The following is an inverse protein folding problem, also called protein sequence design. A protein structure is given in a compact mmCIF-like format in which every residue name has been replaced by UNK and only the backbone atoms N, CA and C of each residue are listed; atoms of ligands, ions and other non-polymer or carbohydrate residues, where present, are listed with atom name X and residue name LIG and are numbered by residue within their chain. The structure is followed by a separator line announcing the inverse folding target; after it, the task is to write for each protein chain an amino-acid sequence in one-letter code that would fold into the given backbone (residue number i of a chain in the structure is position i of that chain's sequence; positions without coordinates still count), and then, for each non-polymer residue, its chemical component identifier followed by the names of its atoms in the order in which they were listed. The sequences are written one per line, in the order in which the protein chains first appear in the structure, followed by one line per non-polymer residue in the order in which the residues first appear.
data_IF_779218417290
#
_entry.id   IF_779218417290
#
_cell.length_a   1.000
_cell.length_b   1.000
_cell.length_c   1.000
_cell.angle_alpha   90.00
_cell.angle_beta   90.00
_cell.angle_gamma   90.00
#
_symmetry.space_group_name_H-M   'P 1'
#
loop_
_entity.id
_entity.type
_entity.pdbx_description
1 polymer ?
#
# COMPACT_ATOMS: atom_id res chain seq x y z
N UNK A 1 33.74 63.33 2.87
CA UNK A 1 32.42 63.66 2.06
C UNK A 1 32.52 62.79 1.12
N UNK A 2 32.04 61.34 1.01
CA UNK A 2 32.19 60.50 -0.06
C UNK A 2 30.98 60.86 -1.37
N UNK A 3 32.09 60.30 -2.33
CA UNK A 3 31.20 60.59 -4.09
C UNK A 3 30.15 60.12 -3.73
N UNK A 4 29.42 59.29 -3.08
CA UNK A 4 28.02 59.29 -3.37
C UNK A 4 27.05 59.37 -2.39
N UNK A 5 27.26 60.04 -1.41
CA UNK A 5 26.43 61.34 -1.07
C UNK A 5 25.87 62.55 -2.17
N UNK A 6 26.97 63.01 -3.12
CA UNK A 6 26.26 63.62 -4.07
C UNK A 6 25.44 63.08 -4.65
N UNK A 7 25.30 62.06 -4.83
CA UNK A 7 23.93 61.45 -6.05
C UNK A 7 22.71 60.98 -5.07
N UNK A 8 22.98 61.63 -3.57
CA UNK A 8 21.36 61.17 -2.75
C UNK A 8 20.73 62.65 -3.04
N UNK A 9 19.28 62.25 -3.74
CA UNK A 9 18.12 63.16 -3.52
C UNK A 9 18.90 64.12 -2.34
N UNK A 10 18.54 65.58 -2.11
CA UNK A 10 19.01 66.46 -0.96
C UNK A 10 17.35 65.96 -0.10
N UNK A 11 17.65 65.96 1.25
CA UNK A 11 16.07 66.18 1.85
C UNK A 11 15.27 67.00 1.48
N UNK A 12 13.98 66.98 1.61
CA UNK A 12 13.19 67.66 1.23
C UNK A 12 12.37 68.62 2.30
N UNK A 13 12.37 70.25 2.37
CA UNK A 13 12.21 70.73 3.00
C UNK A 13 11.14 70.91 3.70
N UNK A 14 9.96 70.58 2.84
CA UNK A 14 8.82 70.27 2.69
C UNK A 14 8.38 69.63 3.93
N UNK A 15 7.64 70.14 5.02
CA UNK A 15 7.14 69.33 5.50
C UNK A 15 6.21 68.05 6.04
N UNK A 16 5.44 67.97 4.80
CA UNK A 16 4.04 67.59 4.70
C UNK A 16 4.90 66.44 4.01
N UNK A 17 5.84 66.28 2.85
CA UNK A 17 6.55 65.32 2.02
C UNK A 17 7.59 64.84 3.06
N UNK A 18 8.17 65.09 4.04
CA UNK A 18 8.50 64.15 4.90
C UNK A 18 7.75 63.27 6.15
N UNK A 19 6.92 64.65 6.38
CA UNK A 19 5.48 63.33 7.27
C UNK A 19 5.12 62.20 6.29
N UNK A 20 5.09 62.35 5.10
CA UNK A 20 4.56 61.38 4.32
C UNK A 20 5.59 60.35 3.85
N UNK A 21 6.74 60.18 4.00
CA UNK A 21 8.20 59.55 3.50
C UNK A 21 8.38 59.05 5.08
N UNK A 22 8.26 59.48 6.35
CA UNK A 22 8.19 59.08 7.58
C UNK A 22 7.29 58.12 7.68
N UNK A 23 5.88 57.83 7.02
CA UNK A 23 4.67 57.24 7.21
C UNK A 23 4.96 56.04 6.00
N UNK A 24 5.86 55.86 5.27
CA UNK A 24 6.10 55.08 4.13
C UNK A 24 6.61 54.12 5.05
N UNK A 25 5.75 53.25 5.51
CA UNK A 25 6.33 52.03 6.75
C UNK A 25 5.75 50.75 5.38
N UNK A 26 6.78 50.24 4.40
CA UNK A 26 6.06 49.12 3.94
C UNK A 26 7.16 48.10 5.04
N UNK A 27 6.01 47.47 5.82
CA UNK A 27 6.61 46.07 6.38
C UNK A 27 5.89 45.29 4.92
N UNK A 28 6.94 44.98 4.79
CA UNK A 28 7.28 43.88 3.19
C UNK A 28 6.89 41.84 4.40
N UNK A 29 6.01 41.70 4.29
CA UNK A 29 6.33 40.09 5.34
C UNK A 29 6.46 39.37 3.68
N UNK A 30 7.22 38.60 4.30
CA UNK A 30 7.56 37.71 3.29
C UNK A 30 6.21 36.69 3.07
N UNK A 31 5.82 36.64 2.25
CA UNK A 31 4.15 36.24 1.54
C UNK A 31 4.81 35.61 0.15
N UNK A 32 4.89 34.00 0.09
CA UNK A 32 4.89 33.41 -1.11
C UNK A 32 4.11 34.11 -2.41
N UNK A 33 5.32 34.21 -3.58
CA UNK A 33 5.06 34.68 -4.82
C UNK A 33 3.43 33.60 -5.21
N UNK A 34 1.74 34.39 -5.54
CA UNK A 34 1.19 33.38 -6.01
C UNK A 34 1.71 32.05 -7.47
N UNK A 35 1.65 31.18 -7.17
CA UNK A 35 1.64 29.93 -7.90
C UNK A 35 0.97 30.97 -9.07
N UNK A 36 1.20 30.96 -10.80
CA UNK A 36 0.68 31.55 -11.83
C UNK A 36 0.49 30.27 -12.48
N UNK A 37 -0.77 30.01 -13.05
CA UNK A 37 -0.77 28.95 -13.51
C UNK A 37 -1.43 29.35 -15.09
N UNK A 38 -0.32 29.15 -16.10
CA UNK A 38 -1.02 29.66 -17.14
C UNK A 38 -2.11 29.14 -18.42
N UNK A 39 -2.44 27.96 -17.98
CA UNK A 39 -3.46 27.54 -18.42
C UNK A 39 -5.14 27.65 -18.30
N UNK A 40 -4.94 28.97 -17.18
CA UNK A 40 -5.94 29.40 -16.45
C UNK A 40 -5.74 30.44 -16.54
N UNK A 41 -5.24 31.32 -17.84
CA UNK A 41 -4.64 32.22 -17.77
C UNK A 41 -5.71 32.80 -19.06
N UNK A 42 -6.79 33.82 -18.78
CA UNK A 42 -7.80 34.43 -19.73
C UNK A 42 -7.09 35.21 -20.88
N UNK A 43 -6.39 35.89 -20.67
CA UNK A 43 -5.34 36.43 -21.53
C UNK A 43 -5.10 35.45 -22.57
N UNK A 44 -4.90 34.38 -22.29
CA UNK A 44 -4.23 32.88 -23.43
C UNK A 44 -5.26 32.28 -23.82
N UNK A 45 -6.66 32.48 -23.61
CA UNK A 45 -7.86 31.64 -24.30
C UNK A 45 -7.68 31.52 -25.73
N UNK A 46 -7.37 32.73 -26.56
CA UNK A 46 -7.21 32.69 -28.03
C UNK A 46 -6.04 31.64 -28.58
N UNK A 47 -4.64 31.93 -27.85
CA UNK A 47 -3.68 31.30 -27.99
C UNK A 47 -4.01 29.95 -27.92
N UNK A 48 -4.87 28.95 -26.94
CA UNK A 48 -5.03 27.55 -26.18
C UNK A 48 -6.60 27.68 -27.58
N UNK A 49 -7.50 28.33 -28.32
CA UNK A 49 -8.06 28.04 -29.13
C UNK A 49 -7.67 27.70 -30.67
N UNK A 50 -6.34 27.79 -30.71
CA UNK A 50 -5.62 27.74 -31.93
C UNK A 50 -5.38 25.87 -32.32
N UNK A 51 -5.97 25.43 -33.69
CA UNK A 51 -6.10 24.28 -33.60
C UNK A 51 -5.74 23.27 -33.70
N UNK A 52 -3.71 24.04 -34.15
CA UNK A 52 -2.72 23.12 -33.57
C UNK A 52 -2.17 22.89 -32.75
N UNK A 53 -2.74 24.09 -31.71
CA UNK A 53 -2.39 23.75 -30.21
C UNK A 53 -3.24 22.65 -29.29
N UNK A 54 -4.84 23.18 -29.67
CA UNK A 54 -5.83 21.72 -29.12
C UNK A 54 -5.19 20.15 -29.46
N UNK A 55 -5.32 20.29 -30.39
CA UNK A 55 -4.55 18.64 -31.08
C UNK A 55 -2.91 18.43 -30.08
N UNK A 56 -2.33 19.41 -29.57
CA UNK A 56 -1.07 19.02 -29.31
C UNK A 56 -1.85 18.47 -27.20
N UNK A 57 -2.57 19.64 -27.17
CA UNK A 57 -3.07 19.66 -25.48
C UNK A 57 -4.15 18.12 -25.08
N UNK A 58 -4.82 17.88 -26.52
CA UNK A 58 -5.71 16.88 -26.19
C UNK A 58 -4.39 15.29 -26.35
N UNK A 59 -3.49 15.49 -27.20
CA UNK A 59 -3.00 14.21 -27.11
C UNK A 59 -2.16 14.25 -25.86
N UNK A 60 -1.49 15.07 -25.33
CA UNK A 60 -0.97 15.29 -23.69
C UNK A 60 -2.35 14.93 -22.89
N UNK A 61 -3.32 14.97 -22.97
CA UNK A 61 -4.39 14.50 -22.02
C UNK A 61 -4.59 15.50 -20.85
N UNK A 62 -4.12 17.46 -21.50
CA UNK A 62 -4.84 18.14 -20.60
C UNK A 62 -6.22 19.30 -21.28
N UNK A 63 -6.70 18.60 -22.39
CA UNK A 63 -7.66 18.82 -22.84
C UNK A 63 -8.91 17.66 -22.96
N UNK A 64 -9.52 18.19 -22.71
CA UNK A 64 -10.92 16.55 -22.42
C UNK A 64 -11.89 16.69 -23.89
N UNK A 65 -12.47 16.37 -24.20
CA UNK A 65 -13.38 15.90 -25.88
C UNK A 65 -13.87 17.39 -26.20
N UNK A 66 -14.73 17.68 -24.92
CA UNK A 66 -15.10 19.13 -25.33
C UNK A 66 -14.67 20.15 -25.06
N UNK A 67 -13.37 19.78 -25.17
CA UNK A 67 -12.34 21.15 -25.69
C UNK A 67 -11.85 21.63 -24.48
N UNK A 68 -12.20 21.53 -23.40
CA UNK A 68 -11.96 22.19 -21.98
C UNK A 68 -10.70 22.33 -21.65
N UNK A 69 -10.20 22.85 -20.75
CA UNK A 69 -8.62 22.56 -19.67
C UNK A 69 -8.57 21.85 -18.43
N UNK A 70 -8.01 21.04 -18.68
CA UNK A 70 -8.54 20.08 -17.05
C UNK A 70 -7.41 20.41 -16.01
N UNK A 71 -7.57 21.10 -14.98
CA UNK A 71 -7.03 21.13 -13.88
C UNK A 71 -5.93 20.36 -13.67
N UNK A 72 -5.06 21.06 -13.38
CA UNK A 72 -3.49 20.01 -12.88
C UNK A 72 -3.60 19.30 -11.69
N UNK A 73 -4.06 19.77 -10.76
CA UNK A 73 -4.55 19.31 -9.24
C UNK A 73 -5.59 19.18 -9.23
N UNK A 74 -7.12 18.72 -9.68
CA UNK A 74 -7.91 17.81 -10.10
C UNK A 74 -7.28 16.56 -10.64
N UNK A 75 -6.65 16.97 -11.60
CA UNK A 75 -5.98 15.23 -12.44
C UNK A 75 -5.29 14.67 -11.24
N UNK A 76 -3.76 15.48 -10.69
CA UNK A 76 -3.17 14.98 -10.29
C UNK A 76 -3.48 14.29 -8.75
N UNK A 77 -4.87 14.97 -8.18
CA UNK A 77 -6.26 14.28 -7.62
C UNK A 77 -6.58 12.85 -7.44
N UNK A 78 -7.19 12.69 -9.05
CA UNK A 78 -7.41 11.38 -9.67
C UNK A 78 -6.64 10.14 -10.24
N UNK A 79 -5.29 10.91 -10.44
CA UNK A 79 -4.34 9.80 -10.22
C UNK A 79 -3.86 9.58 -8.81
N UNK A 80 -3.75 10.04 -8.15
CA UNK A 80 -3.41 9.61 -6.86
C UNK A 80 -4.34 8.69 -5.88
N UNK A 81 -5.91 8.96 -6.66
CA UNK A 81 -6.64 8.33 -5.86
C UNK A 81 -6.85 6.69 -6.93
N UNK A 82 -6.33 6.61 -8.18
CA UNK A 82 -6.07 5.38 -9.07
C UNK A 82 -5.10 4.85 -8.77
N UNK A 83 -3.75 5.22 -8.47
CA UNK A 83 -2.48 4.65 -7.86
C UNK A 83 -2.92 4.33 -6.34
N UNK A 84 -3.53 4.92 -5.68
CA UNK A 84 -3.86 4.05 -4.41
C UNK A 84 -4.73 2.72 -4.02
N UNK A 85 -5.65 2.49 -4.94
CA UNK A 85 -6.57 1.59 -5.49
C UNK A 85 -5.95 0.52 -6.25
N UNK A 86 -5.20 0.96 -7.41
CA UNK A 86 -4.50 -0.10 -7.74
C UNK A 86 -3.32 -1.04 -6.54
N UNK A 87 -2.82 -0.42 -6.05
CA UNK A 87 -1.77 -0.57 -4.81
C UNK A 87 -2.77 -1.43 -3.85
N UNK A 88 -3.93 -0.97 -3.46
CA UNK A 88 -4.63 -2.21 -2.41
C UNK A 88 -5.34 -3.28 -3.14
N UNK A 89 -5.17 -3.18 -4.72
CA UNK A 89 -5.67 -4.13 -5.09
C UNK A 89 -4.85 -5.04 -5.31
N UNK A 90 -3.70 -5.24 -5.41
CA UNK A 90 -2.22 -5.59 -5.62
C UNK A 90 -2.17 -6.33 -3.85
N UNK A 91 -2.15 -5.44 -2.91
CA UNK A 91 -2.29 -6.29 -1.60
C UNK A 91 -3.40 -7.16 -1.61
N UNK A 92 -4.18 -7.09 -1.99
CA UNK A 92 -5.34 -8.02 -1.62
C UNK A 92 -4.77 -9.52 -2.46
N UNK A 93 -3.91 -8.90 -4.24
CA UNK A 93 -3.85 -10.51 -4.60
C UNK A 93 -2.97 -11.29 -3.76
N UNK A 94 -2.08 -10.30 -3.08
CA UNK A 94 -0.51 -11.16 -2.60
C UNK A 94 -1.23 -11.97 -1.65
N UNK A 95 -1.91 -11.34 -0.83
CA UNK A 95 -2.46 -11.53 0.52
C UNK A 95 -3.84 -13.34 0.24
N UNK A 96 -4.17 -13.17 -0.74
CA UNK A 96 -5.00 -14.00 -1.52
C UNK A 96 -4.43 -15.48 -1.78
N UNK A 97 -3.06 -15.02 -2.58
CA UNK A 97 -2.44 -15.66 -2.94
C UNK A 97 -1.50 -17.02 -1.99
N UNK A 98 -0.75 -15.58 -0.95
CA UNK A 98 -0.36 -16.17 0.39
C UNK A 98 -1.46 -17.71 1.00
N UNK A 99 -2.34 -16.89 1.15
CA UNK A 99 -3.60 -17.52 1.72
C UNK A 99 -3.90 -19.23 0.89
N UNK A 100 -4.16 -19.30 -0.09
CA UNK A 100 -4.04 -20.41 -0.70
C UNK A 100 -2.86 -21.03 -0.76
N UNK A 101 -1.65 -20.60 -0.72
CA UNK A 101 -0.60 -21.63 -0.75
C UNK A 101 -0.68 -21.92 0.63
N UNK A 102 -0.54 -21.58 1.64
CA UNK A 102 -0.74 -21.86 3.18
C UNK A 102 -2.09 -23.00 3.36
N UNK A 103 -3.27 -22.79 2.36
CA UNK A 103 -4.58 -24.37 2.88
C UNK A 103 -3.72 -25.29 1.51
N UNK A 104 -3.36 -24.65 0.88
CA UNK A 104 -2.56 -25.96 -0.11
C UNK A 104 -1.89 -27.21 1.04
N UNK A 105 -0.69 -26.27 1.38
CA UNK A 105 0.26 -26.78 2.37
C UNK A 105 -0.63 -27.50 3.98
N UNK A 106 -1.39 -27.18 4.12
CA UNK A 106 -2.37 -27.40 5.12
C UNK A 106 -2.90 -28.96 5.03
N UNK A 107 -3.68 -29.09 3.46
CA UNK A 107 -3.70 -29.93 2.72
C UNK A 107 -3.59 -31.18 2.63
N UNK A 108 -2.21 -30.96 2.19
CA UNK A 108 -0.96 -32.26 1.97
C UNK A 108 -0.54 -32.60 3.65
N UNK A 109 -0.56 -31.69 4.54
CA UNK A 109 -0.02 -32.35 5.50
C UNK A 109 -0.97 -32.96 5.88
N UNK A 110 -2.17 -32.73 6.02
CA UNK A 110 -3.75 -33.45 6.22
C UNK A 110 -3.46 -34.75 5.85
N UNK A 111 -3.36 -34.50 4.72
CA UNK A 111 -3.35 -36.19 3.69
C UNK A 111 -2.47 -36.91 4.32
N UNK A 112 -0.80 -36.29 3.92
CA UNK A 112 0.18 -37.50 4.97
C UNK A 112 -0.04 -38.04 6.45
N UNK A 113 -0.56 -37.10 6.93
CA UNK A 113 -1.15 -37.55 8.60
C UNK A 113 -2.60 -38.67 8.55
N UNK A 114 -3.19 -38.58 7.53
CA UNK A 114 -4.48 -39.35 7.20
C UNK A 114 -3.72 -41.00 7.36
N UNK A 115 -2.85 -40.63 6.02
CA UNK A 115 -2.12 -41.99 5.49
C UNK A 115 -1.33 -42.79 6.35
N UNK A 116 -0.40 -41.79 7.25
CA UNK A 116 0.52 -42.29 8.11
C UNK A 116 -0.72 -42.95 9.40
N UNK A 117 -1.81 -42.47 10.16
CA UNK A 117 -2.33 -42.97 10.83
C UNK A 117 -2.73 -44.69 10.38
N UNK A 118 -3.85 -44.44 8.80
CA UNK A 118 -3.84 -45.54 8.16
C UNK A 118 -2.66 -46.83 8.29
N UNK A 119 -1.63 -46.58 8.21
CA UNK A 119 -0.30 -46.91 8.46
C UNK A 119 -0.12 -48.13 9.46
N UNK A 120 -0.28 -47.03 10.44
CA UNK A 120 -0.05 -47.15 11.86
C UNK A 120 -0.91 -48.21 12.48
N UNK A 121 -1.80 -48.10 12.02
CA UNK A 121 -3.51 -49.10 12.28
C UNK A 121 -3.18 -49.86 11.98
N UNK A 122 -2.90 -50.73 10.66
CA UNK A 122 -2.42 -51.75 9.86
C UNK A 122 -1.40 -52.41 10.97
N UNK A 123 -0.39 -52.01 10.80
CA UNK A 123 0.92 -52.29 11.83
C UNK A 123 0.06 -52.90 13.05
N UNK A 124 0.03 -52.03 13.99
CA UNK A 124 -1.28 -52.36 15.05
C UNK A 124 -2.41 -53.39 15.15
N UNK A 125 -2.87 -53.75 13.93
CA UNK A 125 -3.64 -55.11 13.57
C UNK A 125 -2.77 -56.13 13.35
N UNK A 126 -1.78 -56.38 12.56
CA UNK A 126 -0.61 -57.25 12.14
C UNK A 126 -0.17 -57.99 13.96
N UNK A 127 0.81 -56.67 14.22
CA UNK A 127 1.20 -57.24 15.58
C UNK A 127 -0.09 -57.92 16.65
N UNK A 128 -1.33 -57.34 16.79
CA UNK A 128 -2.25 -58.08 17.61
C UNK A 128 -2.67 -59.45 16.99
N UNK A 129 -2.85 -59.52 15.72
CA UNK A 129 -3.03 -61.06 14.99
C UNK A 129 -1.97 -62.15 15.52
N UNK A 130 -0.41 -61.61 15.39
CA UNK A 130 0.45 -62.44 15.48
C UNK A 130 0.55 -62.58 17.32
N UNK A 131 0.28 -61.70 18.34
CA UNK A 131 -0.12 -62.15 19.40
C UNK A 131 -1.46 -63.02 19.67
N UNK A 132 -2.18 -62.86 18.94
CA UNK A 132 -3.46 -63.53 19.39
C UNK A 132 -2.96 -65.52 18.64
N UNK A 133 -2.33 -64.87 17.64
CA UNK A 133 -1.84 -66.71 17.03
C UNK A 133 -0.61 -67.32 17.95
N UNK A 134 0.14 -66.44 19.00
CA UNK A 134 0.89 -67.31 19.63
C UNK A 134 0.25 -67.38 21.27
N UNK A 135 -0.84 -66.75 21.30
CA UNK A 135 -1.52 -66.93 23.12
C UNK A 135 -2.68 -68.35 22.55
N UNK A 136 -2.83 -68.84 21.30
CA UNK A 136 -3.68 -69.66 20.78
C UNK A 136 -3.05 -71.10 21.15
N UNK A 137 -1.72 -70.99 20.78
CA UNK A 137 -0.69 -72.16 20.59
C UNK A 137 -0.29 -72.26 21.54
N UNK A 138 -0.99 -72.89 22.81
CA UNK A 138 -0.01 -73.85 23.69
C UNK A 138 0.76 -72.79 24.87
N UNK A 139 -0.22 -72.65 25.83
CA UNK A 139 0.33 -72.53 26.96
C UNK A 139 0.80 -73.58 27.72
N UNK A 140 1.50 -73.79 28.44
CA UNK A 140 1.15 -75.36 29.47
C UNK A 140 0.11 -75.27 30.61
N UNK A 141 -0.43 -76.55 30.77
CA UNK A 141 -1.61 -75.93 32.20
C UNK A 141 -0.67 -76.01 33.21
N UNK A 142 -1.45 -75.22 33.69
CA UNK A 142 -0.92 -75.17 35.56
C UNK A 142 -1.92 -76.02 36.47
N UNK A 143 -0.95 -77.49 36.33
CA UNK A 143 -2.01 -78.33 37.41
C UNK A 143 -2.21 -77.51 38.65
N UNK A 144 -3.55 -77.37 38.99
CA UNK A 144 -3.97 -77.05 40.42
C UNK A 144 -3.81 -78.29 41.19
N UNK A 145 -2.66 -78.37 42.36
CA UNK A 145 -2.57 -79.25 43.06
C UNK A 145 -3.75 -78.95 44.11
N UNK A 146 -4.85 -79.63 44.11
CA UNK A 146 -5.94 -79.43 45.20
C UNK A 146 -5.67 -80.82 46.43
N UNK A 147 -4.94 -80.33 47.76
CA UNK A 147 -5.45 -80.95 48.39
C UNK A 147 -5.46 -83.20 48.95
N UNK A 148 -4.93 -83.75 49.16
CA UNK A 148 -5.05 -84.88 49.56
C UNK A 148 -5.05 -85.22 50.89
N UNK A 149 -5.20 -84.87 51.77
CA UNK A 149 -5.67 -85.03 53.11
C UNK A 149 -5.71 -86.77 53.50
N UNK A 150 -4.80 -87.36 54.18
CA UNK A 150 -5.30 -88.44 55.48
C UNK A 150 -4.03 -89.18 55.69
N UNK A 151 -3.80 -89.53 56.82
CA UNK A 151 -3.22 -90.86 57.81
C UNK A 151 -1.79 -90.75 57.62
#
# INVERSE_FOLDING_TARGET
MSAWEKTLRPSTPNRALRARAAGFHVSGNSAPIPEYDALRDRNLDDFWASPATRAHFHNMGLMADDGSLISMVEYRQKLYVVEREMDRAEQLRERMAYRKQQMEIYQMARRKSEIMKARRAQEIRELKSERSHICSGGGPARLGMTELVNL
#
